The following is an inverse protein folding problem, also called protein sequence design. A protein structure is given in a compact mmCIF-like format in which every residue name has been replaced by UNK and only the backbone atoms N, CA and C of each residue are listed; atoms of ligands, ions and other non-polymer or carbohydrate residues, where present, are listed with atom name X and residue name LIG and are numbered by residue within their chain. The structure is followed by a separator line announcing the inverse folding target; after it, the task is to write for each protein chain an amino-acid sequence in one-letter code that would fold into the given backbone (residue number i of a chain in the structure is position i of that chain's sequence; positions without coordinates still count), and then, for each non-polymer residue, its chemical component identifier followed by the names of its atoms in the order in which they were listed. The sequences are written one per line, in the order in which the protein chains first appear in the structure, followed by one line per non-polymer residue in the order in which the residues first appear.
data_IF_337231411477
#
_entry.id   IF_337231411477
#
_cell.length_a   1.000
_cell.length_b   1.000
_cell.length_c   1.000
_cell.angle_alpha   90.00
_cell.angle_beta   90.00
_cell.angle_gamma   90.00
#
_symmetry.space_group_name_H-M   'P 1'
#
loop_
_entity.id
_entity.type
_entity.pdbx_description
1 polymer ?
#
# COMPACT_ATOMS: atom_id res chain seq x y z
N UNK A 1 25.02 15.56 -15.35
CA UNK A 1 24.41 14.70 -14.76
C UNK A 1 24.62 13.03 -15.13
N UNK A 2 24.95 12.62 -13.64
CA UNK A 2 25.88 11.04 -13.38
C UNK A 2 24.48 10.46 -13.57
N UNK A 3 24.51 9.16 -14.56
CA UNK A 3 23.45 8.42 -14.42
C UNK A 3 23.47 7.26 -13.30
N UNK A 4 22.73 7.30 -12.19
CA UNK A 4 23.06 6.19 -11.21
C UNK A 4 22.61 4.99 -11.63
N UNK A 5 23.45 3.90 -12.22
CA UNK A 5 23.52 2.95 -12.55
C UNK A 5 22.68 1.82 -11.91
N UNK A 6 23.48 1.63 -10.82
CA UNK A 6 23.23 0.85 -9.67
C UNK A 6 21.29 1.31 -9.33
N UNK A 7 20.91 2.59 -8.99
CA UNK A 7 19.17 2.69 -8.55
C UNK A 7 18.47 2.09 -9.91
N UNK A 8 18.76 2.84 -10.79
CA UNK A 8 18.00 1.57 -12.41
C UNK A 8 17.63 0.41 -12.70
N UNK A 9 19.30 -0.36 -12.43
CA UNK A 9 19.22 -1.65 -11.72
C UNK A 9 18.32 -1.90 -11.11
N UNK A 10 18.32 -1.69 -9.76
CA UNK A 10 17.63 -1.83 -8.25
C UNK A 10 15.81 -2.29 -8.76
N UNK A 11 15.47 -0.65 -9.16
CA UNK A 11 14.05 -0.21 -9.94
C UNK A 11 13.77 -1.53 -10.51
N UNK A 12 14.22 -1.68 -11.82
CA UNK A 12 13.77 -2.47 -13.02
C UNK A 12 13.80 -3.81 -12.26
N UNK A 13 14.55 -4.38 -11.35
CA UNK A 13 14.71 -5.76 -10.85
C UNK A 13 13.21 -5.47 -10.17
N UNK A 14 13.03 -4.48 -8.96
CA UNK A 14 11.74 -4.62 -8.08
C UNK A 14 10.45 -4.24 -8.86
N UNK A 15 10.28 -3.31 -9.83
CA UNK A 15 9.13 -3.90 -11.08
C UNK A 15 8.88 -5.23 -11.57
N UNK A 16 9.87 -6.08 -12.40
CA UNK A 16 9.89 -7.66 -12.79
C UNK A 16 9.23 -8.21 -12.10
N UNK A 17 9.75 -8.30 -10.03
CA UNK A 17 9.08 -8.74 -9.02
C UNK A 17 8.22 -8.59 -8.86
N UNK A 18 7.33 -7.03 -8.56
CA UNK A 18 5.67 -7.18 -8.80
C UNK A 18 4.97 -7.72 -9.75
N UNK A 19 5.64 -7.17 -11.22
CA UNK A 19 4.96 -7.94 -12.19
C UNK A 19 4.78 -9.47 -11.93
N UNK A 20 5.72 -10.21 -11.91
CA UNK A 20 5.57 -11.84 -11.35
C UNK A 20 5.32 -12.05 -10.60
N UNK A 21 4.60 -11.51 -9.20
CA UNK A 21 4.25 -11.28 -8.28
C UNK A 21 2.58 -11.21 -8.96
N UNK A 22 2.42 -10.54 -9.32
CA UNK A 22 0.63 -10.11 -9.86
C UNK A 22 0.49 -11.34 -10.96
N UNK A 23 1.12 -11.80 -12.26
CA UNK A 23 0.91 -12.45 -13.00
C UNK A 23 0.57 -13.89 -12.39
N UNK A 24 1.77 -14.44 -11.41
CA UNK A 24 1.03 -15.62 -10.66
C UNK A 24 0.06 -15.81 -9.68
N UNK A 25 -0.11 -14.25 -9.09
CA UNK A 25 -1.88 -14.53 -8.42
C UNK A 25 -2.88 -14.60 -9.44
N UNK A 26 -2.79 -13.50 -10.40
CA UNK A 26 -4.11 -13.78 -11.37
C UNK A 26 -3.79 -15.19 -11.77
N UNK A 27 -2.69 -15.64 -12.01
CA UNK A 27 -2.89 -17.26 -13.02
C UNK A 27 -3.39 -18.45 -11.69
N UNK A 28 -2.97 -18.19 -10.20
CA UNK A 28 -3.77 -18.95 -9.37
C UNK A 28 -5.36 -18.77 -8.85
N UNK A 29 -5.50 -17.50 -9.20
CA UNK A 29 -7.42 -17.23 -9.12
C UNK A 29 -7.88 -17.40 -10.17
N UNK A 30 -7.26 -18.12 -11.40
CA UNK A 30 -8.14 -18.07 -12.63
C UNK A 30 -8.97 -19.97 -12.38
N UNK A 31 -8.83 -20.70 -11.55
CA UNK A 31 -9.43 -21.80 -11.36
C UNK A 31 -10.31 -21.73 -10.44
N UNK A 32 -10.29 -20.58 -9.53
CA UNK A 32 -11.48 -20.38 -8.69
C UNK A 32 -12.64 -20.00 -9.23
N UNK A 33 -13.21 -20.78 -9.85
CA UNK A 33 -14.54 -20.59 -10.77
C UNK A 33 -15.70 -21.53 -9.50
N UNK A 34 -16.97 -20.84 -9.37
CA UNK A 34 -17.70 -20.83 -9.12
C UNK A 34 -18.23 -21.29 -7.37
N UNK A 35 -18.52 -20.52 -6.90
CA UNK A 35 -19.22 -20.99 -5.47
C UNK A 35 -20.35 -19.47 -5.42
N UNK A 36 -21.76 -20.38 -5.01
CA UNK A 36 -22.25 -19.16 -5.22
C UNK A 36 -22.94 -18.16 -3.95
N UNK A 37 -23.22 -17.03 -3.85
CA UNK A 37 -24.10 -16.12 -2.82
C UNK A 37 -23.27 -15.16 -2.38
N UNK A 38 -21.64 -14.78 -2.75
CA UNK A 38 -21.18 -13.61 -2.18
C UNK A 38 -21.19 -12.02 -2.92
N UNK A 39 -21.51 -10.82 -1.86
CA UNK A 39 -21.62 -9.52 -2.96
C UNK A 39 -20.43 -9.33 -3.76
N UNK A 40 -20.47 -9.40 -5.07
CA UNK A 40 -19.65 -9.12 -5.90
C UNK A 40 -18.70 -8.16 -5.94
N UNK A 41 -18.66 -7.38 -4.39
CA UNK A 41 -18.06 -6.34 -3.96
C UNK A 41 -16.98 -6.45 -3.52
N UNK A 42 -17.29 -7.81 -2.30
CA UNK A 42 -16.28 -8.60 -1.65
C UNK A 42 -15.31 -9.72 -2.26
N UNK A 43 -15.83 -10.06 -3.34
CA UNK A 43 -14.99 -10.58 -4.20
C UNK A 43 -14.06 -9.78 -5.03
N UNK A 44 -14.26 -8.69 -5.79
CA UNK A 44 -13.39 -7.85 -6.19
C UNK A 44 -12.69 -7.50 -5.43
N UNK A 45 -12.82 -6.70 -3.94
CA UNK A 45 -11.56 -6.16 -3.45
C UNK A 45 -10.89 -7.31 -2.71
N UNK A 46 -11.38 -8.45 -2.04
CA UNK A 46 -10.76 -9.23 -1.10
C UNK A 46 -10.89 -10.83 -2.19
N UNK A 47 -10.83 -11.13 -3.04
CA UNK A 47 -11.05 -12.03 -3.88
C UNK A 47 -11.37 -13.05 -2.99
N UNK A 48 -12.83 -12.68 -2.45
CA UNK A 48 -13.70 -14.01 -1.64
C UNK A 48 -13.04 -14.79 -0.59
N UNK A 49 -12.16 -14.07 0.19
CA UNK A 49 -11.26 -14.74 0.96
C UNK A 49 -11.15 -13.72 2.33
N UNK A 50 -10.81 -14.18 3.39
CA UNK A 50 -10.58 -13.14 4.68
C UNK A 50 -8.98 -12.89 4.17
N UNK A 51 -8.61 -11.63 4.11
CA UNK A 51 -7.40 -10.98 4.08
C UNK A 51 -7.19 -10.97 5.38
N UNK A 52 -7.47 -11.11 6.32
CA UNK A 52 -6.78 -10.99 7.90
C UNK A 52 -6.35 -9.92 7.77
N UNK A 53 -6.72 -8.93 9.60
CA UNK A 53 -6.12 -8.10 10.17
C UNK A 53 -4.38 -7.83 9.44
N UNK A 54 -3.86 -8.30 9.86
CA UNK A 54 -2.24 -8.40 9.26
C UNK A 54 -2.01 -7.95 7.84
N UNK A 55 -2.33 -8.71 7.16
CA UNK A 55 -2.33 -8.23 5.67
C UNK A 55 -3.14 -7.27 5.22
N UNK A 56 -4.55 -6.92 5.94
CA UNK A 56 -5.52 -5.68 5.69
C UNK A 56 -4.75 -4.35 6.28
N UNK A 57 -4.02 -4.91 7.45
CA UNK A 57 -2.89 -3.67 8.07
C UNK A 57 -2.05 -2.80 6.88
N UNK A 58 -0.95 -4.24 6.50
CA UNK A 58 -0.32 -3.48 5.67
C UNK A 58 -0.62 -2.87 4.25
N UNK A 59 -1.55 -3.75 3.67
CA UNK A 59 -2.12 -3.19 2.10
C UNK A 59 -2.87 -1.91 2.72
N UNK A 60 -3.73 -1.75 3.59
CA UNK A 60 -4.13 -0.28 4.09
C UNK A 60 -2.58 0.87 4.11
N UNK A 61 -1.90 0.79 4.72
CA UNK A 61 -0.83 1.16 5.16
C UNK A 61 -0.26 1.81 3.56
N UNK A 62 0.38 0.55 2.89
CA UNK A 62 0.73 0.94 1.72
C UNK A 62 0.08 2.29 0.59
N UNK A 63 -1.30 2.42 0.74
CA UNK A 63 -1.87 3.30 0.15
C UNK A 63 -1.41 4.99 0.23
N UNK A 64 -1.27 5.22 1.66
CA UNK A 64 -0.82 6.45 1.93
C UNK A 64 0.92 6.72 1.75
N UNK A 65 1.58 5.47 2.26
CA UNK A 65 3.07 5.44 2.33
C UNK A 65 3.59 5.61 0.91
N UNK A 66 3.55 6.79 0.63
CA UNK A 66 4.10 6.79 -1.08
C UNK A 66 5.57 8.14 -1.26
N UNK A 67 5.58 8.09 -2.41
CA UNK A 67 6.85 8.81 -2.37
C UNK A 67 6.85 10.28 -1.87
N UNK A 68 5.82 10.76 -2.01
CA UNK A 68 5.54 12.36 -1.56
C UNK A 68 5.70 12.12 0.07
N UNK A 69 4.83 11.60 0.61
CA UNK A 69 5.26 11.24 2.28
C UNK A 69 6.84 10.72 2.62
N UNK A 70 7.15 9.92 2.15
CA UNK A 70 8.86 9.78 2.16
C UNK A 70 9.38 11.04 2.29
N UNK A 71 9.40 12.07 0.55
CA UNK A 71 10.24 12.82 0.90
C UNK A 71 10.06 13.84 1.37
N UNK A 72 8.70 14.14 1.71
CA UNK A 72 8.25 15.51 2.56
C UNK A 72 8.81 15.17 3.81
N UNK A 73 8.26 14.46 4.08
CA UNK A 73 8.50 13.56 6.02
C UNK A 73 10.26 13.90 6.52
N UNK A 74 11.66 13.62 4.71
CA UNK A 74 12.87 13.18 4.89
C UNK A 74 13.07 15.08 4.75
N UNK A 75 12.57 15.55 3.97
CA UNK A 75 12.51 17.14 4.44
C UNK A 75 12.35 17.72 5.48
N UNK A 76 11.67 17.57 5.64
CA UNK A 76 10.62 18.52 7.19
C UNK A 76 11.44 18.36 8.40
N UNK A 77 11.92 16.74 8.66
CA UNK A 77 12.66 16.61 9.53
C UNK A 77 14.50 16.90 9.11
N UNK A 78 14.55 17.15 8.21
CA UNK A 78 16.01 17.50 8.35
C UNK A 78 16.16 19.27 8.44
N UNK A 79 15.42 19.94 7.95
CA UNK A 79 15.36 21.34 8.12
C UNK A 79 15.57 21.54 9.83
N UNK A 80 16.41 22.62 10.22
CA UNK A 80 16.14 23.11 11.70
C UNK A 80 15.31 23.11 12.77
N UNK A 81 14.50 23.84 11.72
CA UNK A 81 13.38 24.92 12.33
C UNK A 81 11.85 24.00 12.62
N UNK A 82 12.52 22.44 11.78
CA UNK A 82 11.49 21.50 11.44
C UNK A 82 12.10 19.93 12.73
N UNK A 83 11.58 18.87 12.66
CA UNK A 83 12.21 18.19 13.37
C UNK A 83 11.21 17.27 13.61
N UNK A 84 11.49 15.97 13.87
CA UNK A 84 10.92 14.58 14.37
C UNK A 84 8.92 14.76 14.34
N UNK A 85 8.84 16.07 15.16
CA UNK A 85 7.54 15.89 15.63
C UNK A 85 6.45 15.73 14.30
N UNK A 86 7.43 16.69 13.03
CA UNK A 86 6.94 16.49 11.99
C UNK A 86 6.57 15.08 10.68
N UNK A 87 7.28 14.32 11.45
CA UNK A 87 7.02 13.30 11.06
C UNK A 87 5.48 12.33 11.06
N UNK A 88 4.42 13.18 11.64
CA UNK A 88 3.49 12.92 12.57
C UNK A 88 1.81 12.07 11.26
N UNK A 89 2.47 12.42 9.87
CA UNK A 89 1.38 11.96 9.14
C UNK A 89 0.63 10.60 9.08
N UNK A 90 1.47 9.44 9.93
CA UNK A 90 0.91 8.28 9.95
C UNK A 90 -0.44 9.03 10.90
N UNK A 91 -0.03 9.42 11.69
CA UNK A 91 -1.31 9.20 12.79
C UNK A 91 -2.75 9.96 12.21
N UNK A 92 -2.35 11.06 11.56
CA UNK A 92 -3.59 11.90 11.00
C UNK A 92 -3.79 10.64 10.12
N UNK A 93 -3.34 10.07 8.65
CA UNK A 93 -3.98 8.96 8.35
C UNK A 93 -4.67 7.75 8.91
N UNK A 94 -3.81 7.77 10.16
CA UNK A 94 -4.76 6.19 11.11
C UNK A 94 -6.40 7.17 11.75
N UNK A 95 -5.92 8.26 12.05
CA UNK A 95 -7.10 8.71 12.76
C UNK A 95 -8.06 9.24 11.96
N UNK A 96 -7.89 9.61 10.56
CA UNK A 96 -9.17 9.81 9.06
C UNK A 96 -9.96 8.75 9.31
N UNK A 97 -9.04 7.42 9.23
CA UNK A 97 -9.60 6.09 9.06
C UNK A 97 -10.33 5.78 10.14
N UNK A 98 -10.12 5.74 11.32
CA UNK A 98 -10.81 5.48 12.51
C UNK A 98 -12.21 6.23 12.86
N UNK A 99 -12.11 7.74 11.56
CA UNK A 99 -13.12 8.72 12.37
C UNK A 99 -13.93 8.02 11.29
N UNK A 100 -13.50 8.46 9.48
CA UNK A 100 -14.02 7.41 8.39
C UNK A 100 -14.92 6.41 8.83
N UNK A 101 -14.46 5.28 9.45
CA UNK A 101 -15.09 4.16 10.02
C UNK A 101 -16.12 4.59 10.66
N UNK A 102 -16.07 5.68 12.08
CA UNK A 102 -17.60 5.74 12.41
C UNK A 102 -18.12 6.65 11.79
N UNK A 103 -18.55 8.01 11.09
CA UNK A 103 -18.84 8.28 10.31
C UNK A 103 -19.93 7.63 9.41
N UNK A 104 -19.36 7.09 8.44
CA UNK A 104 -20.40 6.41 7.16
C UNK A 104 -20.23 4.71 7.60
N UNK A 105 -20.21 4.18 8.80
CA UNK A 105 -20.49 2.65 8.42
C UNK A 105 -21.64 3.47 9.94
#
# INVERSE_FOLDING_TARGET
MAIHVEGIVAIVIFYVLILFVGIWAAWKNKDSGSAEGGDQSERIMVGGRDIGLFVGAFTMTATWVGGGYINGTAEYVYLPDYGLAWAQAPFGYALSLVVGKSVFV
#
